data_IF_605432892090
#
_entry.id   IF_605432892090
#
_cell.length_a   1.000
_cell.length_b   1.000
_cell.length_c   1.000
_cell.angle_alpha   90.00
_cell.angle_beta   90.00
_cell.angle_gamma   90.00
#
_symmetry.space_group_name_H-M   'P 1'
#
loop_
_entity.id
_entity.type
_entity.pdbx_description
1 polymer ?
#
# COMPACT_ATOMS: atom_id res chain seq x y z
N UNK A 1 13.31 0.88 11.57
CA UNK A 1 12.25 0.74 12.35
C UNK A 1 11.18 0.92 11.68
N UNK A 2 10.13 -0.63 12.25
CA UNK A 2 9.41 -0.91 11.08
C UNK A 2 7.70 -0.33 11.45
N UNK A 3 7.13 -0.16 10.42
CA UNK A 3 5.62 0.93 10.75
C UNK A 3 4.81 0.02 11.40
N UNK A 4 4.13 0.64 12.29
CA UNK A 4 3.25 -0.23 13.04
C UNK A 4 1.82 -0.83 12.14
N UNK A 5 1.22 -1.99 12.50
CA UNK A 5 0.27 -2.20 11.54
C UNK A 5 -1.28 -2.61 12.01
N UNK A 6 -2.27 -1.74 11.34
CA UNK A 6 -3.39 -1.95 11.43
C UNK A 6 -4.14 -3.65 11.53
N UNK A 7 -4.05 -4.09 12.83
CA UNK A 7 -4.63 -5.64 12.82
C UNK A 7 -6.21 -5.82 13.22
N UNK A 8 -6.82 -6.24 12.69
CA UNK A 8 -8.12 -6.79 13.59
C UNK A 8 -8.95 -8.34 12.94
N UNK A 9 -9.17 -8.86 14.00
CA UNK A 9 -9.11 -10.04 13.78
C UNK A 9 -8.23 -11.06 13.02
N UNK A 10 -7.39 -10.69 13.46
CA UNK A 10 -5.97 -11.26 12.66
C UNK A 10 -5.62 -11.35 11.67
N UNK A 11 -6.20 -9.90 10.87
CA UNK A 11 -5.96 -9.54 9.45
C UNK A 11 -5.19 -8.37 9.69
N UNK A 12 -4.07 -8.17 9.20
CA UNK A 12 -3.42 -6.86 8.81
C UNK A 12 -4.10 -6.40 7.67
N UNK A 13 -4.26 -4.70 7.39
CA UNK A 13 -4.55 -4.12 6.55
C UNK A 13 -3.59 -3.36 5.82
N UNK A 14 -3.51 -3.91 4.16
CA UNK A 14 -2.66 -3.15 3.45
C UNK A 14 -3.45 -2.69 2.21
N UNK A 15 -2.65 -1.18 2.36
CA UNK A 15 -3.11 -0.51 1.42
C UNK A 15 -2.30 -0.69 -0.49
N UNK A 16 -3.31 -0.56 -1.10
CA UNK A 16 -3.22 -0.62 -2.85
C UNK A 16 -4.17 -0.25 -3.67
N UNK A 17 -3.36 0.43 -4.78
CA UNK A 17 -4.55 1.28 -5.67
C UNK A 17 -4.45 0.26 -7.05
N UNK A 18 -5.70 -0.13 -6.84
CA UNK A 18 -6.45 -0.88 -8.70
C UNK A 18 -6.24 0.12 -9.50
N UNK A 19 -6.38 0.01 -10.35
CA UNK A 19 -6.36 0.99 -11.87
C UNK A 19 -5.34 1.65 -12.27
N UNK A 20 -5.84 1.37 -13.56
CA UNK A 20 -4.52 1.98 -14.50
C UNK A 20 -3.82 2.99 -13.97
N UNK A 21 -2.45 3.53 -14.15
CA UNK A 21 -2.16 4.94 -13.83
C UNK A 21 -1.48 4.44 -12.37
N UNK A 22 -2.40 3.93 -11.38
CA UNK A 22 -2.15 4.44 -10.04
C UNK A 22 -1.07 4.04 -9.45
N UNK A 23 -0.61 3.05 -9.37
CA UNK A 23 0.76 2.60 -8.89
C UNK A 23 1.04 3.64 -7.69
N UNK A 24 0.45 3.12 -6.22
CA UNK A 24 0.91 3.07 -4.85
C UNK A 24 2.33 2.77 -4.29
N UNK A 25 2.57 2.02 -3.35
CA UNK A 25 3.61 1.37 -3.22
C UNK A 25 4.91 1.00 -4.19
N UNK A 26 4.06 0.01 -5.59
CA UNK A 26 4.69 -0.52 -6.71
C UNK A 26 5.94 0.66 -7.05
N UNK A 27 4.96 1.53 -7.49
CA UNK A 27 5.99 2.73 -8.75
C UNK A 27 6.87 3.18 -7.49
N UNK A 28 6.30 3.64 -6.04
CA UNK A 28 7.35 4.61 -5.51
C UNK A 28 8.34 3.97 -4.85
N UNK A 29 8.41 2.78 -4.78
CA UNK A 29 9.18 1.68 -4.28
C UNK A 29 10.09 1.44 -5.47
N UNK A 30 9.92 1.08 -6.47
CA UNK A 30 10.37 0.69 -7.41
C UNK A 30 11.45 2.06 -8.10
N UNK A 31 11.28 3.54 -8.04
CA UNK A 31 12.10 4.48 -8.42
C UNK A 31 13.07 4.77 -7.10
N UNK A 32 12.37 5.14 -6.01
CA UNK A 32 13.55 4.98 -4.83
C UNK A 32 12.85 3.70 -3.30
N UNK A 33 13.72 2.88 -3.83
CA UNK A 33 13.72 1.77 -2.85
C UNK A 33 13.96 2.20 -1.57
N UNK A 34 13.12 2.35 -0.70
CA UNK A 34 13.48 3.44 0.57
C UNK A 34 12.42 2.17 1.91
N UNK A 35 12.94 0.94 2.53
CA UNK A 35 11.99 -0.10 3.18
C UNK A 35 10.72 1.03 4.01
N UNK A 36 11.21 2.04 4.61
CA UNK A 36 10.20 3.35 5.99
C UNK A 36 9.60 3.35 4.85
N UNK A 37 9.78 4.41 3.38
CA UNK A 37 8.41 4.86 2.27
C UNK A 37 7.48 3.40 2.10
N UNK A 38 8.33 1.82 2.19
CA UNK A 38 7.31 1.47 1.49
C UNK A 38 6.25 0.54 2.48
N UNK A 39 6.96 0.41 3.35
CA UNK A 39 5.99 0.39 4.83
C UNK A 39 5.01 1.04 5.14
N UNK A 40 5.28 2.30 4.85
CA UNK A 40 4.33 3.38 5.52
C UNK A 40 3.69 3.80 4.67
N UNK A 41 3.77 3.25 3.21
CA UNK A 41 2.68 3.62 2.15
C UNK A 41 1.73 2.27 2.03
N UNK A 42 2.67 1.07 2.29
CA UNK A 42 1.60 -0.41 2.51
C UNK A 42 0.99 -0.46 4.06
N UNK A 43 1.67 0.04 5.13
CA UNK A 43 0.73 -0.37 6.34
C UNK A 43 0.39 0.71 7.22
N UNK A 44 0.70 2.05 7.20
CA UNK A 44 0.69 2.95 8.17
C UNK A 44 -0.53 3.35 8.79
N UNK A 45 -1.19 3.36 10.29
CA UNK A 45 -2.23 3.45 10.74
C UNK A 45 -3.05 4.78 10.00
N UNK A 46 -2.38 5.74 9.87
CA UNK A 46 -3.10 7.17 9.41
C UNK A 46 -3.36 6.71 8.05
N UNK A 47 -2.81 6.21 7.19
CA UNK A 47 -3.32 6.00 5.60
C UNK A 47 -4.56 5.15 5.38
N UNK A 48 -3.90 3.89 6.29
CA UNK A 48 -5.32 3.01 6.27
C UNK A 48 -6.80 3.86 6.94
N UNK A 49 -6.39 4.42 7.64
CA UNK A 49 -7.76 5.36 8.66
C UNK A 49 -8.05 5.87 7.52
N UNK A 50 -7.45 7.02 6.57
CA UNK A 50 -7.71 8.04 5.76
C UNK A 50 -8.57 7.19 4.62
N UNK A 51 -8.27 5.91 4.07
CA UNK A 51 -8.83 5.11 3.09
C UNK A 51 -10.39 4.44 3.14
N UNK A 52 -10.05 3.78 4.55
CA UNK A 52 -11.52 3.24 5.39
C UNK A 52 -11.92 3.90 5.81
N UNK A 53 -12.14 5.75 5.96
CA UNK A 53 -13.06 7.05 6.11
C UNK A 53 -13.67 7.16 4.72
N UNK A 54 -12.87 7.09 3.47
CA UNK A 54 -13.41 7.41 2.21
C UNK A 54 -12.70 9.05 1.92
N UNK A 55 -11.97 9.01 2.37
CA UNK A 55 -10.98 10.42 2.13
C UNK A 55 -9.54 10.19 1.52
N UNK A 56 -9.21 8.91 1.26
CA UNK A 56 -7.82 8.71 0.44
C UNK A 56 -7.71 9.75 -0.60
N UNK A 57 -8.52 10.71 -1.49
CA UNK A 57 -7.67 11.69 -2.01
C UNK A 57 -7.14 12.23 -1.48
N UNK A 58 -7.47 12.91 -0.24
CA UNK A 58 -6.70 13.85 0.36
C UNK A 58 -5.49 13.16 0.83
N UNK A 59 -4.99 12.16 0.83
CA UNK A 59 -3.54 11.81 0.86
C UNK A 59 -2.47 11.61 -0.44
N UNK A 60 -2.30 13.69 -0.54
CA UNK A 60 -1.17 14.01 -1.56
C UNK A 60 -0.01 13.92 -1.09
N UNK A 61 1.14 14.45 -1.88
CA UNK A 61 2.32 14.17 -1.46
C UNK A 61 2.73 14.98 -0.67
N UNK A 62 1.69 16.21 -0.33
CA UNK A 62 2.13 17.47 0.66
C UNK A 62 1.72 16.68 1.71
N UNK A 63 0.03 16.00 2.06
CA UNK A 63 -0.03 15.62 3.40
C UNK A 63 1.13 14.31 3.73
N UNK A 64 1.60 13.88 2.79
CA UNK A 64 2.27 12.53 3.18
C UNK A 64 3.88 13.46 3.86
N UNK A 65 4.02 14.95 3.55
CA UNK A 65 5.09 14.77 3.79
C UNK A 65 4.80 15.90 5.14
N UNK A 66 4.13 16.00 5.39
CA UNK A 66 3.82 17.29 6.51
C UNK A 66 3.41 15.98 7.41
N UNK A 67 2.64 14.62 7.20
CA UNK A 67 2.68 13.79 8.34
C UNK A 67 4.06 13.21 8.56
N UNK A 68 5.07 12.55 7.50
CA UNK A 68 6.09 11.89 7.67
C UNK A 68 7.09 12.63 7.32
N UNK A 69 7.28 13.82 6.62
CA UNK A 69 8.71 14.31 6.52
C UNK A 69 9.00 14.27 4.87
N UNK A 70 10.38 14.90 4.99
CA UNK A 70 10.46 15.66 3.58
C UNK A 70 11.09 14.28 2.53
N UNK A 71 10.95 12.73 3.66
CA UNK A 71 11.78 12.05 2.54
C UNK A 71 10.53 11.18 1.86
N UNK A 72 9.23 11.76 1.85
CA UNK A 72 8.23 12.19 1.28
C UNK A 72 8.28 12.50 -0.07
N UNK A 73 8.54 13.80 -0.38
CA UNK A 73 8.44 14.78 -1.12
C UNK A 73 8.37 14.54 -2.69
N UNK A 74 8.92 13.14 -3.08
CA UNK A 74 9.21 12.67 -4.49
C UNK A 74 7.98 11.37 -4.44
N UNK A 75 7.16 11.36 -3.46
CA UNK A 75 6.17 10.18 -4.02
C UNK A 75 5.32 10.56 -4.83
N UNK A 76 4.88 9.71 -5.79
CA UNK A 76 3.48 9.99 -6.93
C UNK A 76 2.21 9.49 -6.38
N UNK A 77 1.34 10.80 -5.95
CA UNK A 77 0.24 10.46 -5.58
C UNK A 77 -0.64 10.25 -6.29
N UNK A 78 -0.93 9.83 -7.68
CA UNK A 78 -1.63 10.11 -8.77
C UNK A 78 -3.08 8.79 -8.92
N UNK A 79 -2.56 7.97 -8.02
CA UNK A 79 -3.93 6.96 -7.55
C UNK A 79 -4.17 6.82 -6.23
N UNK A 80 -4.19 8.20 -5.69
CA UNK A 80 -4.56 7.71 -4.32
C UNK A 80 -6.15 7.65 -4.29
N UNK A 81 -7.38 8.50 -5.37
CA UNK A 81 -8.70 8.24 -5.32
C UNK A 81 -9.25 6.94 -5.39
N UNK A 82 -7.81 6.52 -6.32
CA UNK A 82 -8.21 4.94 -6.36
C UNK A 82 -7.62 3.52 -5.06
N UNK A 83 -7.17 4.35 -3.82
CA UNK A 83 -6.55 4.00 -2.76
C UNK A 83 -7.69 2.61 -2.46
N UNK A 84 -7.66 1.47 -2.02
CA UNK A 84 -8.13 0.39 -1.30
C UNK A 84 -7.32 -0.25 0.05
N UNK A 85 -8.01 -0.99 0.85
CA UNK A 85 -7.65 -1.51 1.64
C UNK A 85 -7.74 -3.05 1.33
N UNK A 86 -7.02 -4.02 1.37
CA UNK A 86 -7.19 -5.69 1.65
C UNK A 86 -6.49 -6.14 3.23
N UNK A 87 -7.65 -6.96 3.59
CA UNK A 87 -7.08 -7.23 4.85
C UNK A 87 -6.49 -9.31 4.60
N UNK A 88 -5.25 -9.18 4.89
CA UNK A 88 -4.36 -10.03 5.00
C UNK A 88 -4.15 -11.44 6.17
N UNK A 89 -4.20 -12.46 6.24
CA UNK A 89 -4.06 -13.23 7.81
C UNK A 89 -2.65 -12.71 8.17
N UNK A 90 -2.65 -12.31 9.28
CA UNK A 90 -0.92 -11.82 9.82
C UNK A 90 -0.75 -13.26 9.42
N UNK A 91 1.14 -13.08 8.92
CA UNK A 91 2.04 -14.19 8.57
C UNK A 91 1.83 -14.55 7.28
N UNK A 92 0.92 -14.37 6.90
CA UNK A 92 0.70 -14.66 5.65
C UNK A 92 1.73 -13.81 4.06
N UNK A 93 2.43 -14.62 3.92
CA UNK A 93 3.16 -13.80 2.81
C UNK A 93 2.23 -13.21 1.37
N UNK A 94 2.42 -12.17 0.91
CA UNK A 94 1.61 -11.80 -0.12
C UNK A 94 3.10 -10.96 -1.06
N UNK A 95 2.52 -10.63 -2.33
CA UNK A 95 3.32 -9.93 -2.90
C UNK A 95 2.17 -8.53 -3.92
N UNK A 96 2.77 -7.38 -4.37
CA UNK A 96 2.09 -6.36 -5.27
C UNK A 96 2.18 -6.71 -6.32
N UNK A 97 1.54 -7.45 -7.25
CA UNK A 97 1.35 -7.23 -9.17
C UNK A 97 1.16 -6.09 -9.39
N UNK A 98 2.04 -5.78 -10.69
CA UNK A 98 1.50 -4.37 -11.33
C UNK A 98 1.60 -4.45 -12.35
N UNK A 99 0.45 -4.08 -13.06
CA UNK A 99 0.34 -3.94 -14.65
C UNK A 99 -0.20 -2.44 -15.03
N UNK A 100 1.13 -1.51 -15.71
CA UNK A 100 0.65 -0.27 -15.90
C UNK A 100 -0.15 0.81 -14.51
N UNK A 101 1.06 0.35 -13.57
CA UNK A 101 0.52 1.03 -12.42
C UNK A 101 -1.08 0.25 -11.58
N UNK A 102 -1.90 -0.55 -12.45
CA UNK A 102 -3.03 -1.03 -11.47
C UNK A 102 -2.56 -2.52 -11.06
N UNK A 103 -2.21 -1.71 -9.34
CA UNK A 103 -1.98 -2.86 -8.40
C UNK A 103 -3.01 -3.98 -7.92
N UNK A 104 -2.54 -5.61 -7.62
CA UNK A 104 -3.51 -6.59 -6.92
C UNK A 104 -2.32 -6.79 -6.45
N UNK A 105 -3.37 -7.57 -5.16
CA UNK A 105 -2.40 -8.22 -4.24
C UNK A 105 -2.44 -9.32 -4.51
N UNK A 106 -1.68 -10.21 -4.10
CA UNK A 106 -1.13 -11.95 -4.55
C UNK A 106 -0.53 -12.56 -3.25
N UNK A 107 -1.42 -13.36 -2.57
CA UNK A 107 -1.24 -13.98 -1.50
C UNK A 107 -0.77 -15.51 -1.68
N UNK A 108 0.41 -15.66 -1.04
CA UNK A 108 1.10 -17.50 -1.47
C UNK A 108 -0.02 -18.19 -1.12
N UNK A 109 -0.78 -17.58 0.14
CA UNK A 109 -1.94 -19.04 0.37
C UNK A 109 -2.96 -19.45 -0.37
N UNK A 110 -3.18 -18.26 -1.02
CA UNK A 110 -4.24 -18.20 -2.08
C UNK A 110 -3.52 -18.72 -3.50
N UNK A 111 -2.35 -19.33 -3.85
CA UNK A 111 -2.23 -19.69 -5.17
C UNK A 111 -2.44 -21.26 -5.10
N UNK A 112 -3.47 -21.58 -6.16
CA UNK A 112 -3.88 -22.61 -6.34
C UNK A 112 -2.29 -23.78 -7.23
N UNK A 113 -1.37 -24.55 -6.39
CA UNK A 113 -0.81 -24.91 -7.18
C UNK A 113 -1.25 -26.53 -7.77
N UNK A 114 -0.45 -26.87 -8.51
CA UNK A 114 -0.69 -27.90 -9.64
C UNK A 114 0.10 -28.77 -9.76
N UNK A 115 0.04 -30.04 -9.25
CA UNK A 115 1.39 -30.96 -9.36
C UNK A 115 1.29 -32.05 -10.14
N UNK A 116 2.20 -32.05 -11.20
CA UNK A 116 2.25 -33.00 -12.26
C UNK A 116 2.05 -34.45 -11.93
#
# INVERSE_FOLDING_TARGET
>A
MSVEKVIENGNVAVAYSPGYGAGWSSWNTNMFPDKEVEETLLYHPEIIKMILSGRQKEITTSWLVEHFGEKFKNVYDGGNEQLEVCWIAEGTKFKIDVHDGNESIVCVDNINWYEA
#
